data_IF_408640607042
#
_entry.id   IF_408640607042
#
_cell.length_a   1.000
_cell.length_b   1.000
_cell.length_c   1.000
_cell.angle_alpha   90.00
_cell.angle_beta   90.00
_cell.angle_gamma   90.00
#
_symmetry.space_group_name_H-M   'P 1'
#
loop_
_entity.id
_entity.type
_entity.pdbx_description
1 polymer ?
#
# COMPACT_ATOMS: atom_id res chain seq x y z
N UNK A 1 -0.92 8.94 8.00
CA UNK A 1 -2.42 9.10 8.91
C UNK A 1 -1.87 8.07 10.28
N UNK A 2 -0.76 7.41 9.80
CA UNK A 2 -0.15 6.61 10.94
C UNK A 2 0.97 7.63 11.96
N UNK A 3 1.97 8.55 11.22
CA UNK A 3 1.92 9.08 12.15
C UNK A 3 1.35 10.23 13.48
N UNK A 4 0.30 10.92 12.96
CA UNK A 4 -0.46 11.28 13.50
C UNK A 4 -1.15 10.83 14.24
N UNK A 5 -1.91 9.30 14.00
CA UNK A 5 -3.21 8.93 15.08
C UNK A 5 -2.28 7.61 15.76
N UNK A 6 -1.24 6.61 15.46
CA UNK A 6 -0.81 6.09 16.47
C UNK A 6 1.37 6.64 16.41
N UNK A 7 0.98 7.83 16.49
CA UNK A 7 2.76 7.93 16.98
C UNK A 7 3.71 7.94 15.91
N UNK A 8 3.41 7.93 15.17
CA UNK A 8 4.48 6.96 13.81
C UNK A 8 4.98 5.62 13.78
N UNK A 9 4.13 4.75 14.82
CA UNK A 9 4.74 3.33 15.04
C UNK A 9 3.35 2.49 14.69
N UNK A 10 3.49 1.41 13.35
CA UNK A 10 2.03 0.43 13.49
C UNK A 10 2.22 -0.26 14.44
N UNK A 11 0.62 0.11 14.72
CA UNK A 11 0.17 -0.82 16.17
C UNK A 11 -0.83 -1.76 15.33
N UNK A 12 -0.47 -3.06 16.53
CA UNK A 12 -1.45 -3.98 15.78
C UNK A 12 -2.75 -3.52 16.98
N UNK A 13 -3.56 -3.33 16.10
CA UNK A 13 -5.21 -3.68 16.80
C UNK A 13 -5.51 -4.87 16.02
N UNK A 14 -5.93 -5.90 16.48
CA UNK A 14 -6.33 -6.74 16.70
C UNK A 14 -7.94 -6.23 15.60
N UNK A 15 -7.66 -7.07 14.95
CA UNK A 15 -8.84 -7.38 13.97
C UNK A 15 -9.78 -5.69 13.67
N UNK A 16 -9.12 -5.49 12.05
CA UNK A 16 -9.93 -4.81 10.96
C UNK A 16 -9.47 -5.43 9.47
N UNK A 17 -10.19 -6.39 9.09
CA UNK A 17 -10.05 -6.89 7.36
C UNK A 17 -11.21 -6.41 6.94
N UNK A 18 -11.18 -5.59 5.57
CA UNK A 18 -12.27 -4.68 5.77
C UNK A 18 -12.40 -6.02 4.27
N UNK A 19 -12.26 -7.51 3.63
CA UNK A 19 -11.82 -7.96 2.70
C UNK A 19 -10.94 -8.07 1.83
N UNK A 20 -9.89 -7.19 2.63
CA UNK A 20 -8.19 -6.71 1.90
C UNK A 20 -7.76 -8.18 1.99
N UNK A 21 -7.53 -8.84 2.78
CA UNK A 21 -6.56 -10.18 2.89
C UNK A 21 -6.40 -11.33 1.91
N UNK A 22 -8.25 -11.01 2.02
CA UNK A 22 -8.80 -12.27 0.86
C UNK A 22 -8.62 -11.45 -0.72
N UNK A 23 -8.59 -10.13 -0.56
CA UNK A 23 -8.45 -9.67 -2.08
C UNK A 23 -6.91 -9.34 -2.46
N UNK A 24 -5.92 -9.25 -1.56
CA UNK A 24 -4.35 -9.34 -1.68
C UNK A 24 -3.98 -10.80 -2.01
N UNK A 25 -4.98 -12.07 -1.43
CA UNK A 25 -4.44 -13.18 -1.73
C UNK A 25 -4.64 -13.80 -3.16
N UNK A 26 -6.01 -13.26 -3.43
CA UNK A 26 -6.38 -13.23 -5.15
C UNK A 26 -5.66 -13.05 -5.61
N UNK A 27 -5.53 -11.41 -5.54
CA UNK A 27 -4.53 -10.63 -6.52
C UNK A 27 -3.16 -11.55 -6.60
N UNK A 28 -2.39 -11.78 -5.69
CA UNK A 28 -1.17 -12.38 -5.99
C UNK A 28 -1.63 -13.57 -6.94
N UNK A 29 -2.29 -14.31 -7.00
CA UNK A 29 -2.53 -15.33 -7.94
C UNK A 29 -2.99 -14.67 -9.51
N UNK A 30 -3.90 -13.52 -9.77
CA UNK A 30 -4.32 -13.40 -10.47
C UNK A 30 -3.00 -12.38 -11.43
N UNK A 31 -1.98 -11.94 -10.42
CA UNK A 31 -0.97 -11.31 -10.93
C UNK A 31 0.24 -12.35 -11.12
N UNK A 32 0.05 -13.50 -10.71
CA UNK A 32 1.24 -14.52 -11.44
C UNK A 32 0.63 -15.10 -12.61
N UNK A 33 -0.22 -15.30 -12.70
CA UNK A 33 -1.00 -16.28 -13.84
C UNK A 33 -0.65 -15.05 -15.50
N UNK A 34 -1.20 -13.93 -14.77
CA UNK A 34 -0.96 -12.80 -15.64
C UNK A 34 0.59 -12.51 -16.49
N UNK A 35 1.58 -12.54 -15.63
CA UNK A 35 2.94 -12.61 -15.79
C UNK A 35 3.46 -13.53 -16.18
N UNK A 36 2.80 -14.92 -16.15
CA UNK A 36 3.23 -16.37 -16.87
C UNK A 36 2.72 -16.18 -18.52
N UNK A 37 2.01 -15.77 -18.94
CA UNK A 37 1.29 -15.37 -19.54
C UNK A 37 1.52 -14.01 -20.51
N UNK A 38 2.22 -13.56 -19.76
CA UNK A 38 3.20 -11.97 -21.09
C UNK A 38 2.04 -11.38 -20.84
N UNK A 39 0.52 -11.02 -20.09
CA UNK A 39 -0.23 -10.19 -19.89
C UNK A 39 -0.71 -9.13 -18.88
N UNK A 40 0.33 -8.29 -19.10
CA UNK A 40 1.23 -6.89 -17.86
C UNK A 40 -0.02 -5.97 -18.40
N UNK A 41 -0.89 -5.66 -18.58
CA UNK A 41 -1.86 -4.97 -18.59
C UNK A 41 -3.30 -5.25 -17.67
N UNK A 42 -3.64 -6.47 -17.40
CA UNK A 42 -3.94 -7.63 -16.79
C UNK A 42 -3.70 -7.36 -15.25
N UNK A 43 -2.20 -7.76 -15.44
CA UNK A 43 -1.49 -7.73 -14.10
C UNK A 43 -1.49 -6.38 -13.52
N UNK A 44 -1.26 -5.04 -14.16
CA UNK A 44 -1.47 -3.61 -13.76
C UNK A 44 -2.75 -3.58 -13.40
N UNK A 45 -4.12 -4.01 -14.13
CA UNK A 45 -5.44 -3.60 -13.79
C UNK A 45 -6.09 -3.97 -12.46
N UNK A 46 -5.20 -5.81 -12.52
CA UNK A 46 -5.67 -6.31 -10.85
C UNK A 46 -4.84 -4.94 -9.91
N UNK A 47 -3.63 -4.72 -10.15
CA UNK A 47 -3.03 -3.81 -8.88
C UNK A 47 -3.79 -2.65 -8.65
N UNK A 48 -4.54 -2.70 -9.78
CA UNK A 48 -5.08 -1.09 -9.91
C UNK A 48 -6.18 -0.72 -8.99
N UNK A 49 -7.52 -2.27 -9.33
CA UNK A 49 -8.11 -2.49 -8.64
C UNK A 49 -8.18 -2.40 -7.34
N UNK A 50 -7.04 -3.52 -6.81
CA UNK A 50 -6.93 -3.50 -5.37
C UNK A 50 -6.30 -2.33 -4.68
N UNK A 51 -5.86 -1.24 -5.32
CA UNK A 51 -5.33 0.14 -4.70
C UNK A 51 -6.95 0.98 -4.88
N UNK A 52 -7.90 0.94 -5.30
CA UNK A 52 -9.21 1.25 -5.57
C UNK A 52 -9.73 0.64 -4.45
N UNK A 53 -9.85 -0.12 -3.88
CA UNK A 53 -10.16 -1.08 -3.12
C UNK A 53 -9.92 -0.82 -1.38
N UNK A 54 -8.70 -0.33 -1.61
CA UNK A 54 -7.90 0.12 -0.34
C UNK A 54 -8.00 1.53 -0.37
N UNK A 55 -8.33 2.10 -1.24
CA UNK A 55 -8.90 3.90 -1.08
C UNK A 55 -10.46 3.81 -0.79
N UNK A 56 -11.54 2.71 -1.26
CA UNK A 56 -12.84 3.13 -0.90
C UNK A 56 -12.68 2.30 0.80
N UNK A 57 -12.08 1.48 1.32
CA UNK A 57 -12.18 1.12 2.56
C UNK A 57 -11.45 1.99 3.56
N UNK A 58 -10.41 3.36 3.05
CA UNK A 58 -10.21 3.75 4.34
C UNK A 58 -11.53 5.41 4.20
N UNK A 59 -12.18 5.33 3.15
CA UNK A 59 -13.43 6.16 3.08
C UNK A 59 -14.63 5.43 3.74
N UNK A 60 -14.78 4.42 3.62
CA UNK A 60 -16.11 3.44 4.24
C UNK A 60 -15.66 3.73 5.82
N UNK A 61 -14.43 3.19 6.29
CA UNK A 61 -13.90 3.16 7.71
C UNK A 61 -13.62 4.59 8.26
N UNK A 62 -13.59 5.96 7.69
CA UNK A 62 -13.21 7.04 7.85
C UNK A 62 -12.70 6.78 9.52
N UNK A 63 -11.28 6.49 9.17
CA UNK A 63 -10.53 6.68 10.40
C UNK A 63 -10.18 7.56 11.33
N UNK A 64 -10.75 9.11 11.11
CA UNK A 64 -10.21 10.40 11.83
C UNK A 64 -11.74 10.68 11.94
N UNK A 65 -12.89 9.86 12.21
CA UNK A 65 -13.65 9.82 13.07
C UNK A 65 -13.82 9.31 13.98
N UNK A 66 -13.45 8.01 13.81
CA UNK A 66 -13.47 6.70 14.61
C UNK A 66 -12.07 7.61 15.26
N UNK A 67 -11.05 7.55 15.10
CA UNK A 67 -10.30 8.68 16.11
C UNK A 67 -10.66 9.62 17.03
N UNK A 68 -11.89 10.21 17.03
CA UNK A 68 -12.41 11.20 17.57
C UNK A 68 -13.16 10.16 19.34
N UNK A 69 -13.32 8.97 18.70
CA UNK A 69 -14.04 8.23 19.77
C UNK A 69 -13.87 6.92 20.26
N UNK A 70 -12.71 6.17 19.51
CA UNK A 70 -11.84 4.76 19.83
C UNK A 70 -10.78 4.68 19.05
N UNK A 71 -9.67 6.06 19.76
CA UNK A 71 -8.22 5.67 19.10
C UNK A 71 -8.10 4.37 19.05
N UNK A 72 -8.44 3.22 19.71
CA UNK A 72 -7.54 2.00 19.64
C UNK A 72 -7.51 1.20 18.26
N UNK A 73 -9.14 1.60 18.15
CA UNK A 73 -9.86 1.10 16.89
C UNK A 73 -9.18 1.63 15.48
N UNK A 74 -8.76 2.83 15.62
CA UNK A 74 -7.73 3.08 14.13
C UNK A 74 -6.38 2.38 14.43
N UNK A 75 -5.71 1.88 14.74
CA UNK A 75 -4.56 1.22 14.52
C UNK A 75 -5.08 0.26 13.70
N UNK A 76 -6.00 -0.63 13.82
CA UNK A 76 -6.44 -1.96 13.09
C UNK A 76 -6.62 -1.64 11.39
N UNK A 77 -7.11 -0.81 11.37
CA UNK A 77 -7.75 0.36 10.08
C UNK A 77 -6.55 0.75 9.17
N UNK A 78 -5.22 1.40 10.26
CA UNK A 78 -4.25 1.55 9.76
C UNK A 78 -3.39 0.64 9.58
N UNK A 79 -3.26 -0.44 10.00
CA UNK A 79 -2.30 -1.63 10.01
C UNK A 79 -2.94 -2.19 8.21
N UNK A 80 -4.19 -2.03 8.28
CA UNK A 80 -4.45 -3.45 6.93
C UNK A 80 -4.27 -1.78 5.73
N UNK A 81 -4.27 -1.29 5.76
CA UNK A 81 -4.24 -0.16 4.75
C UNK A 81 -2.64 0.29 4.53
N UNK A 82 -1.75 -0.14 5.38
CA UNK A 82 -0.37 0.27 5.76
C UNK A 82 0.21 -1.12 4.97
N UNK A 83 -0.57 -2.47 5.19
CA UNK A 83 -0.03 -4.10 4.42
C UNK A 83 -0.46 -4.05 3.34
N UNK A 84 -1.66 -3.44 3.08
CA UNK A 84 -2.16 -3.11 1.56
C UNK A 84 -1.13 -2.70 0.96
N UNK A 85 -0.73 -1.59 1.10
CA UNK A 85 0.33 -0.76 0.69
C UNK A 85 1.52 -1.62 0.12
N UNK A 86 2.11 -2.67 1.18
CA UNK A 86 2.91 -2.99 1.63
C UNK A 86 3.04 -4.09 0.14
N UNK A 87 2.37 -5.09 0.35
CA UNK A 87 1.80 -5.76 -1.25
C UNK A 87 1.24 -5.03 -2.30
N UNK A 88 1.08 -3.83 -2.08
CA UNK A 88 1.20 -3.10 -3.44
C UNK A 88 2.65 -3.13 -4.39
N UNK A 89 3.31 -2.55 -2.86
CA UNK A 89 5.02 -2.11 -3.44
C UNK A 89 5.52 -3.24 -4.05
N UNK A 90 5.11 -4.22 -3.19
CA UNK A 90 5.86 -6.04 -3.73
C UNK A 90 5.71 -6.21 -5.38
N UNK A 91 3.80 -6.24 -5.38
CA UNK A 91 3.67 -6.34 -7.05
C UNK A 91 4.26 -5.85 -7.87
N UNK A 92 4.09 -4.23 -7.64
CA UNK A 92 4.32 -3.14 -8.99
C UNK A 92 5.94 -2.97 -8.70
N UNK A 93 6.46 -3.39 -8.32
CA UNK A 93 8.24 -3.57 -8.43
C UNK A 93 8.90 -3.87 -9.57
N UNK A 94 8.28 -4.89 -10.66
CA UNK A 94 8.64 -5.36 -11.72
C UNK A 94 7.79 -3.96 -12.73
N UNK A 95 7.22 -3.46 -12.35
CA UNK A 95 6.91 -2.27 -13.67
C UNK A 95 7.22 -0.86 -12.89
N UNK A 96 7.40 -0.21 -11.66
CA UNK A 96 8.10 0.69 -11.04
C UNK A 96 8.72 0.51 -10.05
N UNK A 97 9.67 -0.05 -9.69
CA UNK A 97 10.72 -0.44 -9.17
C UNK A 97 11.33 0.48 -8.34
N UNK A 98 12.00 1.81 -8.56
CA UNK A 98 11.64 3.25 -8.00
C UNK A 98 10.64 3.50 -7.15
N UNK A 99 9.63 3.64 -7.56
CA UNK A 99 7.87 3.64 -6.93
C UNK A 99 8.02 2.73 -5.55
N UNK A 100 8.29 1.39 -5.72
CA UNK A 100 8.07 0.32 -4.68
C UNK A 100 8.89 0.21 -3.84
N UNK A 101 9.99 1.05 -4.18
CA UNK A 101 11.26 1.28 -2.95
C UNK A 101 10.89 2.28 -2.16
N UNK A 102 10.33 3.02 -2.51
CA UNK A 102 9.97 4.84 -1.85
C UNK A 102 9.28 4.50 -1.21
N UNK A 103 7.67 3.60 -1.70
CA UNK A 103 6.59 2.65 -0.41
C UNK A 103 7.45 2.40 0.66
N UNK A 104 7.95 1.19 0.00
CA UNK A 104 8.75 0.50 1.10
C UNK A 104 9.66 1.25 2.49
N UNK A 105 10.50 2.58 1.83
CA UNK A 105 11.15 3.20 2.76
C UNK A 105 10.42 4.35 3.34
N UNK A 106 9.39 4.64 3.01
CA UNK A 106 8.17 5.23 4.08
C UNK A 106 7.77 4.36 5.04
N UNK A 107 7.20 3.05 4.22
CA UNK A 107 6.65 2.48 5.53
C UNK A 107 7.56 1.83 6.35
N UNK A 108 8.97 1.65 6.12
CA UNK A 108 9.88 1.68 7.33
C UNK A 108 10.07 0.02 6.88
N UNK A 109 9.97 -1.01 6.02
CA UNK A 109 10.12 -2.31 5.54
C UNK A 109 11.20 -2.71 4.92
N UNK A 110 12.07 -1.67 3.94
CA UNK A 110 12.76 -1.64 2.93
C UNK A 110 14.28 -2.28 3.54
N UNK A 111 14.52 -3.52 3.38
CA UNK A 111 15.64 -4.06 3.78
C UNK A 111 17.12 -4.03 2.51
N UNK A 112 16.82 -3.33 0.98
CA UNK A 112 17.60 -3.22 0.37
C UNK A 112 17.68 -4.30 -0.61
N UNK A 113 17.15 -5.72 -0.71
CA UNK A 113 16.78 -6.62 -1.53
C UNK A 113 15.53 -6.59 -2.56
N UNK A 114 15.42 -6.79 -3.37
CA UNK A 114 14.20 -7.09 -4.46
C UNK A 114 13.28 -8.24 -4.17
N UNK A 115 12.62 -8.09 -3.02
CA UNK A 115 11.99 -8.77 -2.20
C UNK A 115 11.10 -9.68 -3.62
N UNK A 116 11.94 -11.45 -3.48
CA UNK A 116 10.45 -12.27 -4.53
C UNK A 116 9.29 -11.73 -3.95
N UNK A 117 8.52 -11.90 -4.48
CA UNK A 117 7.15 -12.57 -4.75
C UNK A 117 6.13 -13.33 -3.83
N UNK A 118 7.09 -13.88 -2.87
CA UNK A 118 6.53 -14.21 -1.70
C UNK A 118 6.48 -13.72 -0.14
N UNK A 119 7.02 -12.20 -0.69
CA UNK A 119 6.59 -11.21 -0.18
C UNK A 119 5.40 -10.81 0.03
N UNK A 120 4.66 -11.32 -0.87
CA UNK A 120 3.10 -10.57 -1.18
C UNK A 120 2.00 -10.94 -0.66
N UNK A 121 2.30 -12.38 0.84
CA UNK A 121 1.50 -12.34 1.57
C UNK A 121 0.97 -11.68 2.73
N UNK A 122 -0.42 -11.51 2.65
CA UNK A 122 -1.39 -11.09 3.75
C UNK A 122 -0.61 -11.14 4.90
N UNK A 123 0.04 -10.03 6.03
CA UNK A 123 0.25 -10.07 7.78
C UNK A 123 1.57 -9.94 7.53
N UNK A 124 2.47 -9.69 6.50
CA UNK A 124 4.18 -9.57 7.38
C UNK A 124 4.19 -9.04 7.95
N UNK A 125 3.70 -7.33 7.65
CA UNK A 125 4.15 -6.11 8.74
C UNK A 125 4.26 -5.88 9.82
N UNK A 126 5.41 -6.20 10.32
CA UNK A 126 5.98 -6.20 11.48
C UNK A 126 5.30 -5.00 12.52
N UNK A 127 4.51 -5.73 13.80
CA UNK A 127 4.07 -4.40 14.70
C UNK A 127 5.28 -3.85 15.13
N UNK A 128 4.76 -2.43 15.48
CA UNK A 128 5.99 -1.43 15.82
C UNK A 128 6.88 -0.91 14.98
N UNK A 129 6.61 -1.06 13.69
CA UNK A 129 7.27 -0.82 12.28
C UNK A 129 7.15 0.58 12.98
N UNK A 130 8.14 1.06 12.19
CA UNK A 130 8.47 3.26 12.34
C UNK A 130 8.00 3.24 10.78
N UNK A 131 6.99 4.35 10.32
CA UNK A 131 6.90 4.91 9.26
C UNK A 131 7.86 6.09 9.29
N UNK A 132 7.97 6.54 8.32
CA UNK A 132 8.59 7.79 8.11
C UNK A 132 7.51 8.50 6.71
N UNK A 133 7.23 9.78 6.89
CA UNK A 133 6.80 10.56 5.72
C UNK A 133 7.90 10.79 5.03
N UNK A 134 7.29 10.57 3.79
CA UNK A 134 8.21 11.29 2.46
C UNK A 134 7.33 12.31 2.44
N UNK A 135 7.73 12.41 0.56
CA UNK A 135 7.67 13.15 -0.08
C UNK A 135 6.69 12.02 -0.93
N UNK A 136 5.45 13.28 -1.51
CA UNK A 136 4.32 12.75 -1.93
C UNK A 136 5.05 11.78 -3.20
N UNK A 137 4.61 10.38 -4.15
CA UNK A 137 4.72 9.48 -4.51
C UNK A 137 4.58 10.09 -6.29
N UNK A 138 3.72 10.64 -6.13
CA UNK A 138 3.42 11.04 -7.63
C UNK A 138 2.97 12.65 -7.60
N UNK A 139 4.24 13.50 -7.52
CA UNK A 139 3.80 15.08 -7.68
C UNK A 139 2.73 15.09 -8.76
N UNK A 140 2.00 16.32 -8.87
CA UNK A 140 1.05 16.69 -9.72
C UNK A 140 2.14 17.16 -11.15
N UNK A 141 1.88 17.13 -12.70
CA UNK A 141 2.57 17.56 -13.60
C UNK A 141 1.82 19.38 -13.65
N UNK A 142 3.02 19.61 -14.13
CA UNK A 142 2.52 21.39 -13.94
C UNK A 142 2.58 21.54 -15.47
N UNK A 143 1.50 21.87 -15.83
CA UNK A 143 1.38 21.98 -17.72
C UNK A 143 1.83 23.66 -18.03
N UNK A 144 2.17 23.88 -17.00
CA UNK A 144 2.75 25.93 -17.15
C UNK A 144 4.32 25.11 -17.41
N UNK A 145 5.40 24.35 -17.37
CA UNK A 145 6.60 23.97 -17.13
C UNK A 145 7.06 23.06 -17.98
N UNK A 146 5.99 23.20 -19.35
CA UNK A 146 7.07 22.42 -20.68
C UNK A 146 7.60 23.39 -21.59
N UNK A 147 8.39 22.77 -22.11
CA UNK A 147 9.36 23.56 -23.07
C UNK A 147 8.10 23.79 -23.97
N UNK A 148 8.30 25.52 -24.42
CA UNK A 148 7.67 26.04 -25.24
C UNK A 148 8.16 25.22 -26.68
N UNK A 149 7.37 24.35 -27.19
CA UNK A 149 7.61 23.94 -28.13
C UNK A 149 7.58 25.29 -29.54
N UNK A 150 8.68 25.70 -29.93
CA UNK A 150 8.18 26.71 -30.95
C UNK A 150 7.75 25.87 -32.33
#
# INVERSE_FOLDING_TARGET
>A
MIEKFCGGSIQVAAGVDGGLAEHAESLSRVVDEAMSELQLSRALDAIWDFIQRSNKYIEDSKPWAVAKVDAAKVGGILYSLAEADRVVSVLISPFMPATAERIQRQLGVFDGAPELRTSARWGLLRPGTKVTKGQPLFPRYDVSSGPKVC
#
